data_IF_397765021195
#
_entry.id   IF_397765021195
#
_cell.length_a   1.000
_cell.length_b   1.000
_cell.length_c   1.000
_cell.angle_alpha   90.00
_cell.angle_beta   90.00
_cell.angle_gamma   90.00
#
_symmetry.space_group_name_H-M   'P 1'
#
loop_
_entity.id
_entity.type
_entity.pdbx_description
1 polymer ?
#
# COMPACT_ATOMS: atom_id res chain seq x y z
N UNK A 1 -15.42 2.02 -4.69
CA UNK A 1 -15.81 0.90 -4.24
C UNK A 1 -16.58 0.92 -3.02
N UNK A 2 -18.08 0.82 -2.77
CA UNK A 2 -18.56 1.20 -1.73
C UNK A 2 -18.72 0.19 -0.47
N UNK A 3 -18.88 0.02 0.81
CA UNK A 3 -18.79 -0.74 1.80
C UNK A 3 -19.86 -1.41 2.03
N UNK A 4 -21.08 -0.40 2.00
CA UNK A 4 -22.43 -0.61 1.78
C UNK A 4 -22.96 -1.07 0.43
N UNK A 5 -23.24 -1.80 0.12
CA UNK A 5 -23.53 -2.64 -1.12
C UNK A 5 -24.89 -3.29 -0.76
N UNK A 6 -26.20 -3.06 -1.47
CA UNK A 6 -27.12 -3.93 -1.24
C UNK A 6 -27.03 -5.69 -1.02
N UNK A 7 -26.55 -5.84 -1.68
CA UNK A 7 -26.16 -7.25 -1.88
C UNK A 7 -25.48 -7.92 -1.36
N UNK A 8 -24.31 -7.71 -1.23
CA UNK A 8 -23.08 -7.88 -0.73
C UNK A 8 -22.21 -6.73 0.01
N UNK A 9 -21.38 -7.24 0.94
CA UNK A 9 -20.75 -6.36 1.60
C UNK A 9 -19.50 -6.35 0.87
N UNK A 10 -18.77 -4.71 0.52
CA UNK A 10 -17.76 -4.22 0.02
C UNK A 10 -16.61 -4.64 0.06
N UNK A 11 -16.22 -5.04 1.88
CA UNK A 11 -15.29 -5.79 2.43
C UNK A 11 -14.63 -6.76 1.57
N UNK A 12 -16.10 -7.87 1.49
CA UNK A 12 -16.72 -9.41 0.66
C UNK A 12 -15.82 -9.28 -0.49
N UNK A 13 -16.31 -8.29 -1.44
CA UNK A 13 -16.08 -7.92 -2.68
C UNK A 13 -14.61 -7.87 -2.86
N UNK A 14 -14.05 -6.71 -1.98
CA UNK A 14 -12.58 -6.21 -2.08
C UNK A 14 -11.61 -7.67 -1.80
N UNK A 15 -11.81 -8.40 -0.80
CA UNK A 15 -11.41 -9.67 -0.54
C UNK A 15 -11.60 -10.93 -1.40
N UNK A 16 -12.55 -10.76 -2.66
CA UNK A 16 -12.48 -11.37 -3.74
C UNK A 16 -11.63 -10.99 -4.75
N UNK A 17 -11.45 -9.47 -5.29
CA UNK A 17 -11.04 -9.13 -6.22
C UNK A 17 -9.60 -9.35 -6.02
N UNK A 18 -8.69 -9.29 -4.74
CA UNK A 18 -7.44 -9.76 -4.15
C UNK A 18 -7.40 -11.22 -4.19
N UNK A 19 -8.04 -11.98 -4.13
CA UNK A 19 -8.04 -13.55 -4.92
C UNK A 19 -7.64 -14.20 -5.64
N UNK A 20 -8.20 -13.28 -6.76
CA UNK A 20 -8.63 -13.69 -8.10
C UNK A 20 -6.83 -13.21 -8.99
N UNK A 21 -6.43 -13.88 -9.75
CA UNK A 21 -4.90 -13.24 -10.26
C UNK A 21 -5.20 -12.61 -11.36
N UNK A 22 -6.49 -12.12 -12.30
CA UNK A 22 -6.71 -11.35 -13.04
C UNK A 22 -7.09 -9.98 -12.22
N UNK A 23 -7.10 -10.05 -11.10
CA UNK A 23 -7.93 -8.95 -10.32
C UNK A 23 -6.86 -8.16 -9.36
N UNK A 24 -5.91 -9.39 -8.28
CA UNK A 24 -5.52 -8.75 -7.52
C UNK A 24 -4.85 -7.33 -7.42
N UNK A 25 -4.57 -6.77 -8.72
CA UNK A 25 -3.75 -5.67 -8.92
C UNK A 25 -4.24 -4.69 -9.29
N UNK A 26 -5.69 -4.58 -9.36
CA UNK A 26 -6.87 -3.71 -10.03
C UNK A 26 -6.83 -2.55 -8.48
N UNK A 27 -6.26 -1.44 -8.86
CA UNK A 27 -6.21 0.01 -7.69
C UNK A 27 -7.52 -0.30 -7.25
N UNK A 28 -8.02 -0.09 -5.80
CA UNK A 28 -9.70 -0.12 -5.43
C UNK A 28 -9.34 1.25 -4.22
N UNK A 29 -10.53 1.75 -4.22
CA UNK A 29 -10.45 3.07 -3.34
C UNK A 29 -12.68 2.81 -2.86
N UNK A 30 -11.91 2.47 -1.42
CA UNK A 30 -13.06 1.92 -0.46
C UNK A 30 -14.14 3.64 -0.13
N UNK A 31 -15.66 3.53 -0.40
CA UNK A 31 -16.01 4.70 -0.02
C UNK A 31 -16.90 4.30 1.09
N UNK A 32 -16.66 4.84 2.96
CA UNK A 32 -16.95 4.83 3.62
C UNK A 32 -17.88 5.68 4.49
N UNK A 33 -18.46 5.25 5.29
CA UNK A 33 -19.21 5.97 6.21
C UNK A 33 -18.58 6.94 7.10
N UNK A 34 -18.88 8.19 7.61
CA UNK A 34 -17.64 9.15 7.81
C UNK A 34 -17.19 8.77 9.37
N UNK A 35 -18.39 7.62 10.33
CA UNK A 35 -17.92 7.44 11.60
C UNK A 35 -17.01 6.39 11.83
N UNK A 36 -16.61 5.28 11.30
CA UNK A 36 -15.68 4.10 11.48
C UNK A 36 -14.73 4.39 11.46
N UNK A 37 -13.35 4.71 12.53
CA UNK A 37 -12.05 4.17 12.23
C UNK A 37 -11.79 3.03 12.16
N UNK A 38 -12.90 2.19 12.76
CA UNK A 38 -12.51 0.94 12.32
C UNK A 38 -12.65 0.17 11.25
N UNK A 39 -13.87 0.93 10.69
CA UNK A 39 -14.19 0.72 9.08
C UNK A 39 -12.71 1.04 8.23
N UNK A 40 -12.09 2.11 8.39
CA UNK A 40 -10.99 2.13 8.01
C UNK A 40 -9.54 1.42 8.12
N UNK A 41 -9.25 0.89 9.15
CA UNK A 41 -8.34 -0.17 9.52
C UNK A 41 -8.94 -1.41 8.63
N UNK A 42 -9.83 -1.91 8.69
CA UNK A 42 -10.67 -2.95 8.19
C UNK A 42 -10.26 -3.13 6.37
N UNK A 43 -10.72 -1.72 6.45
CA UNK A 43 -10.59 -1.68 4.49
C UNK A 43 -9.12 -1.65 3.99
N UNK A 44 -8.44 -1.04 4.60
CA UNK A 44 -6.37 -0.67 4.69
C UNK A 44 -6.15 -2.66 4.77
N UNK A 45 -6.34 -3.34 6.13
CA UNK A 45 -5.88 -4.52 6.72
C UNK A 45 -6.47 -5.90 5.26
N UNK A 46 -7.96 -5.23 4.69
CA UNK A 46 -7.94 -6.02 3.73
C UNK A 46 -7.12 -5.96 2.54
N UNK A 47 -6.80 -4.65 2.07
CA UNK A 47 -5.80 -4.95 0.43
C UNK A 47 -6.36 -3.35 -0.36
N UNK A 48 -7.44 -2.45 0.48
CA UNK A 48 -7.86 -1.14 -0.24
C UNK A 48 -6.43 -0.35 -0.16
N UNK A 49 -6.50 0.10 -1.45
CA UNK A 49 -5.51 1.31 -2.58
C UNK A 49 -5.57 2.49 -1.51
N UNK A 50 -6.81 3.47 -0.93
CA UNK A 50 -7.35 4.50 -0.44
C UNK A 50 -8.61 4.11 0.10
N UNK A 51 -8.62 4.89 1.04
CA UNK A 51 -10.71 5.26 1.03
C UNK A 51 -11.12 6.72 1.49
N UNK A 52 -12.11 6.88 1.08
CA UNK A 52 -13.14 8.27 0.76
C UNK A 52 -14.10 8.45 2.02
N UNK A 53 -14.16 9.02 3.14
CA UNK A 53 -15.35 9.16 3.75
C UNK A 53 -16.35 10.11 2.98
N UNK A 54 -17.96 9.11 3.46
CA UNK A 54 -18.90 10.10 3.21
C UNK A 54 -19.25 11.00 3.67
N UNK A 55 -19.91 12.01 3.50
CA UNK A 55 -20.16 12.80 2.09
C UNK A 55 -18.67 13.47 1.72
N UNK A 56 -18.19 13.09 0.14
CA UNK A 56 -17.40 13.89 -0.35
C UNK A 56 -17.17 14.27 -1.43
N UNK A 57 -16.52 15.34 -1.58
CA UNK A 57 -16.65 16.34 -3.04
C UNK A 57 -16.25 15.92 -4.11
N UNK A 58 -16.82 15.92 -5.07
CA UNK A 58 -16.13 15.43 -6.98
C UNK A 58 -14.49 15.70 -7.48
N UNK A 59 -14.22 17.10 -6.90
CA UNK A 59 -12.57 17.44 -6.62
C UNK A 59 -11.66 16.84 -6.13
N UNK A 60 -12.19 16.00 -4.87
CA UNK A 60 -11.25 14.74 -3.83
C UNK A 60 -11.68 13.66 -4.20
N UNK A 61 -12.69 12.68 -4.95
CA UNK A 61 -12.39 12.00 -5.81
C UNK A 61 -11.40 11.69 -7.04
N UNK A 62 -11.99 12.61 -7.71
CA UNK A 62 -11.10 12.83 -8.92
C UNK A 62 -9.21 12.71 -8.60
N UNK A 63 -9.24 13.54 -7.52
CA UNK A 63 -7.88 14.31 -7.03
C UNK A 63 -7.34 12.62 -6.20
N UNK A 64 -8.30 11.89 -5.78
CA UNK A 64 -7.41 10.59 -5.07
C UNK A 64 -7.20 9.60 -6.29
N UNK A 65 -8.55 9.35 -7.01
CA UNK A 65 -8.22 8.32 -8.58
C UNK A 65 -7.12 8.77 -9.25
N UNK A 66 -6.95 10.08 -9.17
CA UNK A 66 -5.47 10.12 -10.23
C UNK A 66 -4.41 10.29 -9.45
N UNK A 67 -4.43 10.33 -8.33
CA UNK A 67 -3.21 9.96 -7.45
C UNK A 67 -2.92 8.20 -7.44
N UNK A 68 -4.10 7.34 -7.32
CA UNK A 68 -3.95 5.94 -7.24
C UNK A 68 -3.39 5.53 -8.67
N UNK A 69 -3.86 6.08 -9.75
CA UNK A 69 -3.56 5.60 -11.19
C UNK A 69 -2.07 6.53 -11.69
N UNK A 70 -1.90 7.56 -11.12
CA UNK A 70 -0.84 8.32 -11.97
C UNK A 70 0.78 7.78 -11.11
N UNK A 71 0.69 6.46 -10.37
CA UNK A 71 1.99 5.54 -10.07
C UNK A 71 1.75 4.34 -11.13
N UNK A 72 0.94 4.06 -11.68
CA UNK A 72 0.65 3.49 -12.46
C UNK A 72 1.56 3.67 -13.56
N UNK A 73 1.38 4.97 -14.26
CA UNK A 73 2.19 5.51 -15.39
C UNK A 73 3.52 6.34 -15.33
N UNK A 74 4.34 6.28 -14.39
CA UNK A 74 5.89 6.68 -13.86
C UNK A 74 6.86 5.26 -13.91
N UNK A 75 6.38 4.46 -14.40
CA UNK A 75 7.03 2.94 -14.81
C UNK A 75 8.29 2.84 -15.58
N UNK A 76 9.15 3.60 -16.29
CA UNK A 76 10.17 3.38 -16.81
C UNK A 76 11.12 4.21 -16.47
N UNK A 77 12.05 2.90 -16.01
CA UNK A 77 13.53 3.03 -15.72
C UNK A 77 14.06 1.82 -14.98
N UNK A 78 14.03 1.00 -15.16
CA UNK A 78 14.74 -0.69 -15.15
C UNK A 78 15.78 -0.13 -13.60
N UNK A 79 15.09 -0.73 -12.48
CA UNK A 79 16.05 -0.80 -11.51
C UNK A 79 15.20 -2.13 -10.52
N UNK A 80 16.00 -3.33 -10.89
CA UNK A 80 15.73 -4.19 -10.25
C UNK A 80 16.17 -4.03 -8.66
N UNK A 81 15.62 -4.17 -7.78
CA UNK A 81 15.95 -4.25 -6.06
C UNK A 81 16.53 -5.58 -5.74
N UNK A 82 17.68 -5.47 -5.01
CA UNK A 82 18.25 -7.13 -4.37
C UNK A 82 18.92 -7.00 -2.98
N UNK A 83 17.82 -7.46 -1.99
CA UNK A 83 18.76 -7.50 -0.76
C UNK A 83 18.24 -8.81 0.03
N UNK A 84 19.32 -9.37 0.20
CA UNK A 84 19.34 -10.87 0.82
C UNK A 84 18.44 -11.97 -0.25
N UNK A 85 17.16 -12.10 -0.02
CA UNK A 85 16.21 -12.88 -0.01
C UNK A 85 15.31 -12.68 -1.09
N UNK A 86 15.17 -11.17 -0.71
CA UNK A 86 13.96 -10.08 -1.41
C UNK A 86 14.64 -10.11 -2.78
N UNK A 87 13.95 -9.86 -3.77
CA UNK A 87 14.15 -9.72 -5.21
C UNK A 87 12.50 -8.80 -5.51
N UNK A 88 12.68 -7.62 -5.98
CA UNK A 88 11.81 -6.45 -6.55
C UNK A 88 12.40 -6.57 -7.63
N UNK A 89 11.24 -6.19 -8.95
CA UNK A 89 11.10 -5.85 -10.24
C UNK A 89 9.98 -4.51 -9.99
N UNK A 90 10.19 -3.40 -10.24
CA UNK A 90 9.18 -2.66 -10.10
C UNK A 90 8.45 -2.47 -11.56
N UNK A 91 9.33 -2.78 -12.75
CA UNK A 91 8.49 -2.60 -14.13
C UNK A 91 7.77 -3.30 -14.52
N UNK A 92 7.85 -4.83 -13.99
CA UNK A 92 6.98 -6.00 -14.09
C UNK A 92 5.95 -6.09 -13.22
N UNK A 93 6.61 -5.01 -11.81
CA UNK A 93 4.93 -5.26 -10.63
C UNK A 93 5.50 -6.67 -9.71
N UNK A 94 6.87 -7.18 -9.87
CA UNK A 94 7.38 -8.68 -9.39
C UNK A 94 7.96 -8.80 -8.37
N UNK A 95 7.67 -9.09 -6.75
CA UNK A 95 8.47 -9.59 -5.93
C UNK A 95 8.05 -11.15 -5.57
N UNK A 96 9.75 -10.84 -5.23
CA UNK A 96 10.28 -12.52 -4.76
C UNK A 96 10.97 -12.20 -3.55
N UNK A 97 10.61 -13.40 -2.51
CA UNK A 97 11.37 -13.91 -1.22
C UNK A 97 11.63 -15.26 -1.93
N UNK A 98 12.98 -15.16 -1.54
CA UNK A 98 13.77 -17.20 -1.62
C UNK A 98 13.50 -18.08 -2.96
N UNK A 99 13.06 -17.19 -4.25
CA UNK A 99 12.58 -17.30 -5.52
C UNK A 99 10.79 -17.63 -5.74
N UNK A 100 10.45 -17.26 -4.21
CA UNK A 100 9.08 -17.82 -4.56
C UNK A 100 8.22 -16.25 -4.35
N UNK A 101 7.24 -16.11 -5.64
CA UNK A 101 6.47 -14.64 -6.13
C UNK A 101 5.64 -14.42 -4.73
N UNK A 102 5.81 -13.18 -4.20
CA UNK A 102 4.77 -12.40 -3.33
C UNK A 102 3.78 -11.73 -3.61
N UNK A 103 2.54 -12.05 -3.78
CA UNK A 103 1.71 -10.92 -3.89
C UNK A 103 1.12 -9.90 -2.68
N UNK A 104 1.72 -8.57 -3.20
CA UNK A 104 1.06 -7.66 -2.77
C UNK A 104 0.25 -6.81 -3.52
N UNK A 105 -0.78 -5.63 -2.50
CA UNK A 105 -1.18 -4.55 -3.15
C UNK A 105 -0.40 -3.77 -3.36
N UNK A 106 -1.45 -2.63 -4.23
CA UNK A 106 -0.72 -1.41 -5.32
C UNK A 106 0.46 -0.93 -4.05
N UNK A 107 -0.12 -0.11 -2.79
CA UNK A 107 -0.08 0.61 -1.62
C UNK A 107 1.29 -0.32 -1.03
N UNK A 108 1.39 -1.50 -0.41
CA UNK A 108 2.31 -2.40 -0.32
C UNK A 108 3.49 -2.79 -1.46
N UNK A 109 3.50 -2.38 -2.47
CA UNK A 109 4.63 -2.88 -3.36
C UNK A 109 4.96 -1.04 -3.18
N UNK A 110 4.06 -0.21 -3.86
CA UNK A 110 4.76 1.19 -3.49
C UNK A 110 5.55 1.58 -2.68
N UNK A 111 5.28 0.97 -1.25
CA UNK A 111 5.79 1.07 -0.03
C UNK A 111 7.08 0.73 0.12
N UNK A 112 6.98 -0.68 -0.51
CA UNK A 112 8.32 -1.42 -0.54
C UNK A 112 9.51 -0.68 -1.13
N UNK A 113 8.85 -0.66 -2.68
CA UNK A 113 9.88 0.27 -3.64
C UNK A 113 10.42 1.64 -3.34
N UNK A 114 9.45 2.61 -2.27
CA UNK A 114 9.77 3.64 -2.00
C UNK A 114 10.70 3.49 -0.45
N UNK A 115 10.70 2.35 -0.16
CA UNK A 115 11.68 1.70 1.31
C UNK A 115 13.24 1.82 0.68
N UNK A 116 12.89 1.06 -0.57
CA UNK A 116 14.08 0.48 -1.81
C UNK A 116 15.18 1.51 -2.26
N UNK A 117 14.17 2.41 -2.51
CA UNK A 117 14.71 3.73 -3.44
C UNK A 117 15.73 4.55 -2.51
N UNK A 118 15.02 4.95 -1.17
CA UNK A 118 15.87 5.16 0.24
C UNK A 118 16.48 4.19 0.93
N UNK A 119 17.11 3.00 0.34
CA UNK A 119 18.05 2.22 1.06
C UNK A 119 18.83 2.77 2.45
N UNK A 120 18.66 2.03 3.27
CA UNK A 120 19.73 2.65 4.64
C UNK A 120 18.64 3.93 5.22
N UNK A 121 18.26 4.62 4.49
CA UNK A 121 17.64 6.38 4.90
C UNK A 121 15.88 6.06 5.88
N UNK A 122 16.33 6.46 6.90
CA UNK A 122 14.94 6.69 7.44
C UNK A 122 13.53 7.63 7.18
N UNK A 123 13.17 6.78 6.73
CA UNK A 123 11.57 7.43 5.99
C UNK A 123 10.75 7.72 7.45
N UNK A 124 10.25 8.96 7.48
CA UNK A 124 9.60 9.57 8.75
C UNK A 124 7.78 9.08 7.63
N UNK A 125 7.15 8.77 8.51
CA UNK A 125 5.77 8.12 8.51
C UNK A 125 4.77 9.34 7.81
N UNK A 126 5.26 10.65 7.81
CA UNK A 126 4.15 11.80 7.33
C UNK A 126 5.15 11.96 5.65
N UNK A 127 6.22 11.54 5.54
CA UNK A 127 7.00 11.53 4.54
C UNK A 127 6.61 10.08 3.48
N UNK A 128 6.16 9.28 4.21
CA UNK A 128 5.84 7.46 3.52
C UNK A 128 4.22 8.48 3.11
N UNK A 129 3.64 8.61 4.01
CA UNK A 129 1.81 8.82 3.54
C UNK A 129 2.01 9.77 2.85
N UNK A 130 2.70 11.24 2.54
CA UNK A 130 2.74 11.72 1.09
C UNK A 130 2.72 11.75 0.19
N UNK A 131 4.38 10.67 0.27
CA UNK A 131 4.57 10.40 -1.28
C UNK A 131 3.96 9.01 -1.88
N UNK A 132 3.40 8.33 -0.93
CA UNK A 132 1.97 7.14 -1.26
C UNK A 132 0.98 7.71 -1.18
N UNK A 133 0.11 8.61 -0.58
CA UNK A 133 -1.25 8.47 -0.51
C UNK A 133 -1.26 10.22 -1.03
N UNK A 134 -0.21 11.00 -0.87
CA UNK A 134 -0.48 12.62 -1.99
C UNK A 134 -0.50 13.28 -0.55
N UNK A 135 0.07 14.58 -0.80
CA UNK A 135 -0.82 15.52 -0.19
C UNK A 135 -2.02 16.01 0.32
N UNK A 136 -3.18 15.92 -0.46
CA UNK A 136 -4.38 15.66 0.02
C UNK A 136 -5.10 15.06 0.89
N UNK A 137 -4.27 13.93 1.31
CA UNK A 137 -4.50 12.79 2.07
C UNK A 137 -4.69 13.45 3.76
N UNK A 138 -5.91 13.60 4.14
CA UNK A 138 -6.52 14.00 5.51
C UNK A 138 -6.60 12.31 6.54
N UNK A 139 -5.78 11.49 6.39
CA UNK A 139 -5.34 10.14 6.67
C UNK A 139 -4.66 10.61 7.70
N UNK A 140 -4.92 9.44 8.92
CA UNK A 140 -3.49 9.78 9.93
C UNK A 140 -2.22 8.66 9.80
N UNK A 141 -1.46 8.95 10.07
CA UNK A 141 0.05 8.01 9.95
C UNK A 141 -0.18 6.97 10.37
N UNK A 142 -0.82 6.15 11.16
CA UNK A 142 -1.40 5.18 11.42
C UNK A 142 -1.75 4.25 9.66
N UNK A 143 -1.85 4.52 9.15
CA UNK A 143 -2.36 3.95 7.87
C UNK A 143 -0.92 3.68 7.06
N UNK A 144 -0.29 4.25 7.39
CA UNK A 144 1.58 3.70 6.98
C UNK A 144 1.78 2.59 8.09
N UNK A 145 1.31 2.44 8.90
CA UNK A 145 1.70 1.23 10.41
C UNK A 145 1.19 0.12 10.11
N UNK A 146 -0.20 0.55 9.54
CA UNK A 146 -0.92 -0.61 9.26
C UNK A 146 -0.56 -1.37 7.89
N UNK A 147 0.02 -0.50 6.42
CA UNK A 147 0.44 -1.41 5.78
C UNK A 147 2.10 -1.59 6.29
N UNK A 148 2.70 -1.25 6.86
CA UNK A 148 3.94 -1.93 7.36
C UNK A 148 3.59 -2.90 7.75
N UNK A 149 2.76 -3.30 8.58
CA UNK A 149 3.39 -4.57 9.31
C UNK A 149 2.20 -5.65 8.40
N UNK A 150 1.27 -5.34 7.40
CA UNK A 150 0.60 -6.64 6.14
C UNK A 150 1.76 -6.73 5.59
N UNK A 151 2.63 -5.89 4.98
CA UNK A 151 3.62 -5.66 4.03
C UNK A 151 4.71 -6.76 4.87
N UNK A 152 4.50 -6.62 5.74
CA UNK A 152 6.07 -7.35 6.91
C UNK A 152 5.38 -8.90 7.08
N UNK A 153 4.37 -9.25 7.07
CA UNK A 153 3.61 -10.65 7.02
C UNK A 153 3.52 -11.21 5.76
N UNK A 154 3.60 -10.20 4.84
CA UNK A 154 3.32 -10.84 3.38
C UNK A 154 4.84 -11.45 2.97
N UNK A 155 5.69 -10.70 3.18
CA UNK A 155 7.57 -10.48 2.89
C UNK A 155 8.42 -12.13 3.87
N UNK A 156 7.14 -12.62 4.84
CA UNK A 156 8.20 -13.78 5.82
C UNK A 156 8.99 -12.80 6.03
N UNK A 157 10.27 -13.97 6.20
CA UNK A 157 11.65 -13.69 6.29
C UNK A 157 12.06 -12.58 6.12
N UNK A 158 11.64 -11.70 4.88
CA UNK A 158 12.48 -10.86 4.26
C UNK A 158 11.53 -9.25 4.70
N UNK A 159 10.68 -9.66 5.60
CA UNK A 159 10.20 -8.51 6.44
C UNK A 159 10.97 -7.83 7.00
N UNK A 160 11.55 -8.60 7.82
CA UNK A 160 12.39 -8.30 8.79
C UNK A 160 13.55 -7.42 8.69
N UNK A 161 13.98 -7.27 7.03
CA UNK A 161 14.49 -5.87 6.27
C UNK A 161 13.78 -4.57 6.49
N UNK A 162 12.64 -4.42 7.08
CA UNK A 162 11.94 -3.06 7.01
C UNK A 162 12.11 -3.22 8.85
N UNK A 163 12.85 -2.27 9.08
CA UNK A 163 12.81 -1.67 10.06
C UNK A 163 12.06 -0.98 10.96
N UNK A 164 11.83 -0.86 12.08
CA UNK A 164 11.14 0.06 12.66
C UNK A 164 11.92 1.31 13.40
N UNK A 165 12.06 2.71 12.95
CA UNK A 165 12.84 3.34 14.31
C UNK A 165 11.50 4.15 14.91
N UNK A 166 11.68 3.88 15.94
CA UNK A 166 10.86 4.62 17.10
C UNK A 166 10.69 5.70 17.33
N UNK A 167 9.27 6.61 17.29
CA UNK A 167 8.88 8.00 17.44
C UNK A 167 9.42 8.77 15.91
N UNK A 168 9.94 8.13 14.80
CA UNK A 168 10.43 8.85 13.86
C UNK A 168 9.79 8.22 12.25
N UNK A 169 9.87 6.76 12.02
CA UNK A 169 9.15 5.96 10.92
C UNK A 169 10.12 4.69 10.59
N UNK A 170 10.31 4.30 9.22
CA UNK A 170 10.89 3.37 8.87
C UNK A 170 12.22 3.03 8.42
N UNK A 171 12.72 2.33 7.98
CA UNK A 171 13.94 2.23 6.88
C UNK A 171 14.12 0.49 6.03
N UNK A 172 14.67 0.08 5.35
CA UNK A 172 14.67 -0.95 4.88
C UNK A 172 16.30 -1.54 4.70
N UNK A 173 16.72 -2.11 5.27
CA UNK A 173 18.18 -2.87 4.97
C UNK A 173 19.21 -1.46 5.35
N UNK A 174 19.04 -2.18 7.08
CA UNK A 174 20.66 -1.46 8.17
C UNK A 174 21.76 -2.71 7.67
N UNK A 175 22.67 -2.21 7.82
CA UNK A 175 24.14 -2.65 7.56
C UNK A 175 24.03 -4.39 8.49
N UNK A 176 24.38 -5.21 7.34
CA UNK A 176 24.05 -6.41 7.63
C UNK A 176 25.95 -6.79 7.85
#
# INVERSE_FOLDING_TARGET
>A
LDIMLPEEDGLSVLKKLRSGAATKDIPVIMLTAKDSEYDKVIGLDSGADDYIPKPFGMMELVARVRAVTRRMEKRGGGHEYRLGALYVDPDRHVVKVDCHEVTLTLKEFELLCVLLEKRGAVMTRDALLERIWGYAFDGESRTVDVHIRTLRQKLGIAGEYIETVRGVGYRIGGDA
#
